data_IF_369602331335
#
_entry.id   IF_369602331335
#
_cell.length_a   1.000
_cell.length_b   1.000
_cell.length_c   1.000
_cell.angle_alpha   90.00
_cell.angle_beta   90.00
_cell.angle_gamma   90.00
#
_symmetry.space_group_name_H-M   'P 1'
#
loop_
_entity.id
_entity.type
_entity.pdbx_description
1 polymer ?
#
# COMPACT_ATOMS: atom_id res chain seq x y z
N UNK A 1 -26.45 20.29 60.28
CA UNK A 1 -26.97 18.69 61.15
C UNK A 1 -27.08 17.91 59.85
N UNK A 2 -26.57 16.79 58.96
CA UNK A 2 -26.90 16.17 58.03
C UNK A 2 -28.19 15.03 57.75
N UNK A 3 -28.99 14.93 56.94
CA UNK A 3 -30.34 13.81 57.10
C UNK A 3 -30.24 12.95 56.90
N UNK A 4 -29.23 12.30 56.50
CA UNK A 4 -28.61 10.91 56.13
C UNK A 4 -27.99 9.73 57.15
N UNK A 5 -27.35 10.74 58.68
CA UNK A 5 -26.91 10.16 59.48
C UNK A 5 -28.08 8.88 60.00
N UNK A 6 -27.58 7.56 60.26
CA UNK A 6 -28.50 6.58 60.89
C UNK A 6 -29.14 6.96 62.18
N UNK A 7 -30.36 7.32 62.38
CA UNK A 7 -30.76 7.79 63.77
C UNK A 7 -30.29 6.97 64.70
N UNK A 8 -29.48 6.70 65.53
CA UNK A 8 -29.73 5.39 66.79
C UNK A 8 -30.55 5.96 67.77
N UNK A 9 -31.88 5.85 67.64
CA UNK A 9 -33.47 6.50 68.13
C UNK A 9 -33.90 4.42 68.47
N UNK A 10 -33.28 4.42 70.02
CA UNK A 10 -33.32 3.11 70.56
C UNK A 10 -34.73 3.16 70.58
N UNK A 11 -35.88 4.07 70.77
CA UNK A 11 -37.12 3.73 70.71
C UNK A 11 -37.63 5.04 70.08
N UNK A 12 -38.54 5.00 68.83
CA UNK A 12 -39.05 6.80 68.63
C UNK A 12 -39.70 7.12 69.25
N UNK A 13 -39.72 8.68 69.06
CA UNK A 13 -40.51 9.12 70.42
C UNK A 13 -42.09 9.05 70.09
N UNK A 14 -42.54 9.18 69.21
CA UNK A 14 -43.95 8.06 69.02
C UNK A 14 -44.15 6.80 69.73
N UNK A 15 -43.15 6.41 69.73
CA UNK A 15 -43.37 4.76 70.62
C UNK A 15 -43.21 5.18 71.99
N UNK A 16 -42.38 5.91 72.60
CA UNK A 16 -42.61 6.80 74.13
C UNK A 16 -43.82 7.18 74.42
N UNK A 17 -44.72 7.70 73.16
CA UNK A 17 -46.22 8.10 73.61
C UNK A 17 -47.13 6.80 73.22
N UNK A 18 -46.72 6.91 72.72
CA UNK A 18 -47.53 5.26 72.52
C UNK A 18 -47.82 4.12 74.04
N UNK A 19 -46.39 4.38 74.27
CA UNK A 19 -45.94 2.90 75.54
C UNK A 19 -46.76 3.44 76.74
N UNK A 20 -46.78 5.28 76.81
CA UNK A 20 -47.78 5.42 78.00
C UNK A 20 -48.82 5.52 77.98
N UNK A 21 -49.54 5.76 76.51
CA UNK A 21 -50.94 5.67 76.38
C UNK A 21 -51.10 4.25 76.95
N UNK A 22 -51.11 2.67 76.52
CA UNK A 22 -50.64 1.89 76.97
C UNK A 22 -50.49 1.67 78.45
N UNK A 23 -49.84 1.94 79.22
CA UNK A 23 -49.63 2.23 80.55
C UNK A 23 -50.83 2.50 81.29
N UNK A 24 -51.45 3.89 80.75
CA UNK A 24 -52.34 4.87 81.25
C UNK A 24 -53.92 4.18 81.44
N UNK A 25 -54.02 2.86 80.33
CA UNK A 25 -55.17 2.33 80.25
C UNK A 25 -55.98 3.22 79.19
N UNK A 26 -55.75 4.27 78.31
CA UNK A 26 -56.41 4.66 77.40
C UNK A 26 -56.60 3.62 76.37
N UNK A 27 -55.54 2.75 75.97
CA UNK A 27 -55.50 2.16 74.75
C UNK A 27 -54.69 0.99 75.07
N UNK A 28 -55.16 -0.29 74.87
CA UNK A 28 -55.00 -1.68 74.80
C UNK A 28 -54.26 -2.17 73.80
N UNK A 29 -53.02 -2.92 74.45
CA UNK A 29 -52.31 -3.87 74.08
C UNK A 29 -52.58 -4.19 72.18
N UNK A 30 -53.67 -5.08 72.26
CA UNK A 30 -53.89 -5.61 71.56
C UNK A 30 -54.81 -4.78 70.18
N UNK A 31 -54.97 -3.91 70.87
CA UNK A 31 -56.00 -2.69 69.53
C UNK A 31 -54.43 -1.62 68.82
N UNK A 32 -53.69 -1.76 69.89
CA UNK A 32 -52.09 -2.07 68.50
C UNK A 32 -51.80 -2.45 67.52
N UNK A 33 -51.87 -4.24 68.30
CA UNK A 33 -51.13 -5.10 67.93
C UNK A 33 -52.49 -5.32 66.48
N UNK A 34 -53.11 -5.30 66.23
CA UNK A 34 -54.54 -5.59 65.56
C UNK A 34 -54.96 -4.77 64.53
N UNK A 35 -53.98 -3.70 64.70
CA UNK A 35 -53.85 -2.82 63.59
C UNK A 35 -52.87 -2.86 62.24
N UNK A 36 -53.76 -2.97 61.11
CA UNK A 36 -53.23 -3.56 60.28
C UNK A 36 -52.36 -2.81 59.83
N UNK A 37 -51.11 -3.25 59.36
CA UNK A 37 -49.99 -2.15 58.92
C UNK A 37 -50.40 -1.75 57.19
N UNK A 38 -51.11 -0.80 56.99
CA UNK A 38 -51.11 -0.76 55.56
C UNK A 38 -50.05 -0.62 55.09
N UNK A 39 -49.49 -1.91 54.39
CA UNK A 39 -47.94 -2.14 53.80
C UNK A 39 -47.72 -1.12 52.32
N UNK A 40 -48.13 0.19 52.17
CA UNK A 40 -48.46 0.48 51.40
C UNK A 40 -48.21 1.72 52.25
N UNK A 41 -47.20 2.17 52.46
CA UNK A 41 -46.45 3.40 53.07
C UNK A 41 -46.14 4.57 52.17
N UNK A 42 -46.27 3.57 50.44
CA UNK A 42 -45.59 5.20 49.56
C UNK A 42 -46.58 4.77 48.66
N UNK A 43 -46.74 5.83 48.22
CA UNK A 43 -47.71 6.06 46.68
C UNK A 43 -47.58 5.21 45.72
N UNK A 44 -48.53 4.51 45.54
CA UNK A 44 -48.16 3.41 43.40
C UNK A 44 -47.55 4.74 43.03
N UNK A 45 -47.57 6.14 42.84
CA UNK A 45 -46.62 6.96 41.72
C UNK A 45 -45.15 6.47 42.44
N UNK A 46 -44.54 6.63 43.46
CA UNK A 46 -43.41 6.25 43.98
C UNK A 46 -42.55 5.00 43.57
N UNK A 47 -43.54 3.77 43.53
CA UNK A 47 -43.00 2.56 43.09
C UNK A 47 -42.59 2.55 41.77
N UNK A 48 -43.87 3.08 40.41
CA UNK A 48 -43.65 3.48 39.62
C UNK A 48 -42.14 4.28 39.04
N UNK A 49 -41.83 5.46 39.42
CA UNK A 49 -40.75 6.28 39.91
C UNK A 49 -40.04 5.27 39.73
N UNK A 50 -39.62 4.59 40.80
CA UNK A 50 -38.45 3.35 41.32
C UNK A 50 -37.87 2.60 40.65
N UNK A 51 -39.24 1.88 39.40
CA UNK A 51 -39.30 0.95 38.70
C UNK A 51 -38.50 1.83 37.73
N UNK A 52 -38.89 2.75 37.07
CA UNK A 52 -38.56 3.93 35.87
C UNK A 52 -37.18 3.85 36.29
N UNK A 53 -36.85 4.14 37.52
CA UNK A 53 -35.43 4.82 37.97
C UNK A 53 -34.31 3.35 37.91
N UNK A 54 -34.52 2.44 38.47
CA UNK A 54 -34.16 1.01 37.96
C UNK A 54 -33.54 0.57 36.84
N UNK A 55 -34.78 0.52 35.96
CA UNK A 55 -34.75 0.77 34.41
C UNK A 55 -33.67 1.70 33.81
N UNK A 56 -33.65 2.44 34.10
CA UNK A 56 -32.82 3.82 33.82
C UNK A 56 -31.63 3.55 34.26
N UNK A 57 -31.26 3.36 35.22
CA UNK A 57 -29.94 3.10 35.94
C UNK A 57 -29.57 1.67 34.88
N UNK A 58 -30.06 0.40 34.54
CA UNK A 58 -29.84 -0.23 33.87
C UNK A 58 -29.35 -0.20 32.52
N UNK A 59 -30.24 0.17 31.44
CA UNK A 59 -29.94 1.18 30.51
C UNK A 59 -28.86 1.93 30.39
N UNK A 60 -28.12 3.04 31.52
CA UNK A 60 -27.03 3.62 31.60
C UNK A 60 -25.91 3.17 31.72
N UNK A 61 -25.95 1.77 32.81
CA UNK A 61 -25.07 0.77 33.23
C UNK A 61 -24.82 0.25 31.43
N UNK A 62 -25.60 -0.11 30.78
CA UNK A 62 -25.28 -1.23 29.44
C UNK A 62 -25.07 -0.11 28.52
N UNK A 63 -25.18 1.12 28.30
CA UNK A 63 -24.62 2.23 27.51
C UNK A 63 -23.22 2.43 28.06
N UNK A 64 -22.98 2.21 28.99
CA UNK A 64 -21.29 2.49 29.39
C UNK A 64 -20.44 1.32 29.26
N UNK A 65 -21.57 -0.29 29.38
CA UNK A 65 -20.58 -0.72 29.09
C UNK A 65 -20.18 -1.19 27.35
N UNK A 66 -20.89 -0.66 26.35
CA UNK A 66 -21.20 -0.22 25.01
C UNK A 66 -19.80 0.36 24.27
N UNK A 67 -19.70 1.45 25.34
CA UNK A 67 -18.72 2.46 25.15
C UNK A 67 -17.38 2.07 25.42
N UNK A 68 -17.27 1.04 26.45
CA UNK A 68 -15.80 0.57 26.88
C UNK A 68 -15.79 -0.59 25.76
N UNK A 69 -16.54 -1.31 25.61
CA UNK A 69 -16.63 -2.28 24.21
C UNK A 69 -15.92 -1.44 22.72
N UNK A 70 -16.53 -0.32 22.46
CA UNK A 70 -16.74 -0.05 21.39
C UNK A 70 -14.66 0.30 21.47
N UNK A 71 -14.45 1.77 22.55
CA UNK A 71 -13.18 1.89 22.63
C UNK A 71 -12.12 1.05 22.93
N UNK A 72 -12.57 -0.39 23.42
CA UNK A 72 -11.35 -1.62 23.44
C UNK A 72 -11.39 -1.79 21.63
N UNK A 73 -12.12 -1.80 21.01
CA UNK A 73 -12.35 -2.05 19.77
C UNK A 73 -11.33 -1.14 18.40
N UNK A 74 -11.74 -0.02 19.02
CA UNK A 74 -11.05 1.08 18.59
C UNK A 74 -9.53 1.33 18.67
N UNK A 75 -9.32 0.85 20.08
CA UNK A 75 -7.86 1.31 20.47
C UNK A 75 -7.10 -0.51 20.33
N UNK A 76 -7.49 -1.47 20.04
CA UNK A 76 -7.61 -3.02 19.42
C UNK A 76 -5.98 -3.31 18.94
N UNK A 77 -6.17 -1.95 17.81
CA UNK A 77 -4.48 -1.98 16.72
C UNK A 77 -3.81 -2.05 17.98
N UNK A 78 -3.47 -1.38 18.69
CA UNK A 78 -2.53 -0.19 19.83
C UNK A 78 -2.07 -0.95 21.00
N UNK A 79 -3.15 -1.55 21.13
CA UNK A 79 -3.21 -2.11 22.96
C UNK A 79 -2.89 -3.72 22.99
N UNK A 80 -3.81 -4.42 21.71
CA UNK A 80 -3.82 -6.32 21.59
C UNK A 80 -2.41 -6.47 20.94
N UNK A 81 -2.15 -7.50 21.87
CA UNK A 81 -1.14 -8.21 21.49
C UNK A 81 -0.95 -8.60 20.05
N UNK A 82 -1.85 -9.57 19.67
CA UNK A 82 -1.93 -9.84 18.18
C UNK A 82 -1.95 -8.81 17.23
N UNK A 83 -2.29 -7.77 17.37
CA UNK A 83 -2.19 -6.77 16.21
C UNK A 83 -0.49 -5.98 16.48
N UNK A 84 -0.47 -6.27 17.36
CA UNK A 84 1.41 -5.43 17.79
C UNK A 84 2.35 -6.63 17.07
N UNK A 85 1.90 -7.68 17.38
CA UNK A 85 2.87 -8.78 16.86
C UNK A 85 3.29 -8.65 16.12
N UNK A 86 2.21 -9.10 15.12
CA UNK A 86 2.46 -8.92 13.44
C UNK A 86 3.11 -7.93 12.88
N UNK A 87 3.10 -6.46 13.85
CA UNK A 87 3.52 -5.59 12.86
C UNK A 87 4.71 -5.31 13.47
N UNK A 88 5.53 -5.47 14.62
CA UNK A 88 6.48 -5.59 15.42
C UNK A 88 7.06 -6.25 14.31
N UNK A 89 6.38 -7.78 14.18
CA UNK A 89 7.91 -8.60 13.23
C UNK A 89 7.65 -7.85 11.60
N UNK A 90 6.56 -7.03 11.13
CA UNK A 90 7.11 -6.78 9.34
C UNK A 90 8.00 -5.78 9.84
N UNK A 91 8.38 -4.71 10.96
CA UNK A 91 9.23 -3.66 11.73
C UNK A 91 10.16 -4.13 11.04
N UNK A 92 10.91 -5.57 12.22
CA UNK A 92 11.91 -5.87 12.49
C UNK A 92 12.86 -6.33 11.33
N UNK A 93 11.73 -7.38 9.78
CA UNK A 93 11.89 -7.74 9.22
C UNK A 93 12.86 -6.56 8.16
N UNK A 94 12.06 -5.41 7.91
CA UNK A 94 11.81 -4.16 7.22
C UNK A 94 13.34 -3.95 7.83
N UNK A 95 13.59 -3.75 8.92
CA UNK A 95 14.72 -3.40 9.57
C UNK A 95 15.76 -4.15 9.01
N UNK A 96 15.98 -5.14 9.56
CA UNK A 96 16.76 -6.62 9.37
C UNK A 96 17.50 -6.31 7.53
N UNK A 97 16.57 -6.00 6.64
CA UNK A 97 16.74 -5.97 5.33
C UNK A 97 17.83 -4.62 5.17
N UNK A 98 17.15 -3.64 5.56
CA UNK A 98 17.97 -2.65 5.76
C UNK A 98 19.63 -2.18 6.27
N UNK A 99 19.61 -3.37 7.19
CA UNK A 99 20.96 -3.65 7.79
C UNK A 99 21.83 -4.40 6.57
N UNK A 100 21.06 -5.22 6.36
CA UNK A 100 21.78 -5.90 5.06
C UNK A 100 22.50 -5.13 4.11
N UNK A 101 21.02 -4.53 3.50
CA UNK A 101 21.75 -3.59 2.68
C UNK A 101 22.64 -2.21 2.86
N UNK A 102 22.93 -1.84 3.98
CA UNK A 102 24.10 -1.30 4.30
C UNK A 102 25.17 -2.03 4.67
N UNK A 103 24.72 -2.96 4.89
CA UNK A 103 26.45 -3.92 5.24
C UNK A 103 26.79 -4.23 3.72
N UNK A 104 26.12 -4.67 2.36
CA UNK A 104 26.47 -4.93 1.58
C UNK A 104 27.01 -3.40 0.41
N UNK A 105 26.37 -2.38 0.66
CA UNK A 105 26.46 -1.04 1.14
C UNK A 105 27.83 -1.03 1.13
N UNK A 106 28.44 -1.25 1.92
CA UNK A 106 29.65 -1.11 2.74
C UNK A 106 30.83 -1.87 2.21
N UNK A 107 30.47 -2.65 2.12
CA UNK A 107 31.30 -4.19 1.34
C UNK A 107 31.74 -3.37 0.19
N UNK A 108 30.34 -3.12 -0.59
CA UNK A 108 30.60 -2.77 -2.07
C UNK A 108 31.99 -1.45 -2.49
N UNK A 109 31.59 -0.52 -1.50
CA UNK A 109 32.03 0.75 -1.27
C UNK A 109 33.78 0.11 -0.56
N UNK A 110 33.95 -0.59 0.21
CA UNK A 110 35.45 -0.95 0.47
C UNK A 110 36.05 -1.62 -0.97
N UNK A 111 35.24 -2.28 -1.83
CA UNK A 111 35.80 -3.22 -2.92
C UNK A 111 35.84 -2.15 -3.78
N UNK A 112 35.10 -1.20 -3.92
CA UNK A 112 35.55 -0.35 -5.20
C UNK A 112 36.44 0.78 -4.50
N UNK A 113 36.89 1.04 -3.05
CA UNK A 113 37.67 1.78 -2.86
C UNK A 113 38.71 1.56 -2.86
N UNK A 114 39.19 0.01 -2.73
CA UNK A 114 40.37 -0.90 -3.21
C UNK A 114 41.08 -0.26 -4.47
N UNK A 115 42.02 0.29 -4.52
CA UNK A 115 42.44 0.66 -5.70
C UNK A 115 43.29 -0.88 -6.28
N UNK A 116 42.71 -0.75 -7.71
CA UNK A 116 42.94 -1.38 -8.82
C UNK A 116 44.39 -1.98 -8.88
N UNK A 117 45.29 -0.94 -8.56
CA UNK A 117 46.34 -1.41 -8.47
C UNK A 117 47.23 -1.73 -7.46
N UNK A 118 46.19 -2.47 -6.83
CA UNK A 118 47.07 -2.92 -5.52
C UNK A 118 47.13 -4.89 -5.58
N UNK A 119 46.37 -4.94 -6.84
CA UNK A 119 46.57 -6.44 -7.40
C UNK A 119 47.99 -6.34 -8.56
N UNK A 120 48.61 -5.02 -8.36
CA UNK A 120 49.99 -5.55 -8.83
C UNK A 120 50.98 -6.60 -8.30
N UNK A 121 51.38 -7.24 -9.13
CA UNK A 121 52.40 -7.99 -8.66
C UNK A 121 53.90 -6.94 -8.12
N UNK A 122 54.32 -7.73 -7.00
CA UNK A 122 55.29 -6.46 -6.35
C UNK A 122 56.89 -6.67 -7.79
N UNK A 123 56.60 -5.89 -9.06
CA UNK A 123 57.88 -6.00 -10.10
C UNK A 123 58.40 -5.43 -9.32
N UNK A 124 59.80 -5.64 -9.55
CA UNK A 124 61.35 -5.41 -9.01
C UNK A 124 61.81 -4.53 -9.70
N UNK A 125 62.30 -3.56 -9.06
CA UNK A 125 63.11 -1.87 -9.41
C UNK A 125 63.73 -2.14 -10.65
N UNK A 126 64.21 -3.15 -10.89
CA UNK A 126 65.13 -3.33 -11.99
C UNK A 126 64.38 -3.74 -13.08
N UNK A 127 62.97 -4.00 -13.26
CA UNK A 127 62.40 -4.63 -14.10
C UNK A 127 61.41 -2.74 -14.74
N UNK A 128 60.91 -2.01 -13.41
CA UNK A 128 60.31 -0.84 -14.08
C UNK A 128 60.29 -0.12 -15.20
N UNK A 129 61.81 -0.01 -15.41
CA UNK A 129 61.92 0.59 -17.51
C UNK A 129 61.38 -0.23 -18.73
N UNK A 130 61.34 -1.21 -18.26
CA UNK A 130 61.31 -2.52 -19.30
C UNK A 130 59.24 -2.18 -19.46
N UNK A 131 58.91 -2.68 -18.09
CA UNK A 131 57.25 -2.32 -17.74
C UNK A 131 56.50 -0.80 -18.51
N UNK A 132 57.61 -0.13 -18.16
CA UNK A 132 56.90 1.68 -18.56
C UNK A 132 57.14 1.41 -20.41
N UNK A 133 58.20 0.96 -20.89
CA UNK A 133 58.59 0.87 -22.22
C UNK A 133 57.71 0.04 -22.28
N UNK A 134 57.16 -1.24 -22.15
CA UNK A 134 56.07 -2.26 -22.56
C UNK A 134 54.53 -1.31 -22.79
N UNK A 135 54.31 -0.44 -21.27
CA UNK A 135 52.79 0.04 -21.23
C UNK A 135 53.32 1.34 -22.35
N UNK A 136 54.10 1.77 -22.83
CA UNK A 136 54.16 2.57 -23.37
C UNK A 136 53.67 2.13 -25.50
N UNK A 137 54.36 1.00 -25.68
CA UNK A 137 53.82 0.06 -26.85
C UNK A 137 52.55 -0.21 -26.75
N UNK A 138 52.11 -0.55 -25.72
CA UNK A 138 50.37 -0.78 -25.95
C UNK A 138 49.80 0.17 -25.68
N UNK A 139 49.48 1.12 -24.84
CA UNK A 139 49.67 2.43 -25.43
C UNK A 139 49.27 2.75 -27.35
N UNK A 140 50.45 3.01 -27.75
CA UNK A 140 50.57 2.71 -28.84
C UNK A 140 49.96 1.95 -29.72
N UNK A 141 50.18 1.14 -29.14
CA UNK A 141 49.39 -0.07 -30.42
C UNK A 141 47.65 0.16 -30.33
N UNK A 142 47.19 0.54 -28.77
CA UNK A 142 45.68 0.58 -28.58
C UNK A 142 45.43 1.40 -29.38
N UNK A 143 45.93 2.80 -29.60
CA UNK A 143 45.70 3.72 -30.64
C UNK A 143 45.63 3.39 -31.95
N UNK A 144 46.72 2.65 -32.58
CA UNK A 144 46.84 2.52 -33.96
C UNK A 144 45.72 1.29 -34.32
N UNK A 145 45.21 0.53 -33.18
CA UNK A 145 44.02 -0.23 -33.63
C UNK A 145 42.99 0.24 -33.77
N UNK A 146 42.10 0.87 -32.63
CA UNK A 146 41.02 2.09 -32.95
C UNK A 146 41.29 2.87 -34.03
N UNK A 147 42.09 3.58 -34.99
CA UNK A 147 42.45 3.94 -36.00
C UNK A 147 42.00 3.55 -37.16
N UNK A 148 42.96 1.85 -37.06
CA UNK A 148 42.56 1.20 -38.04
C UNK A 148 40.83 0.45 -38.15
N UNK A 149 40.41 0.28 -36.77
CA UNK A 149 38.87 -0.13 -36.58
C UNK A 149 38.15 1.20 -37.53
N UNK A 150 38.44 2.59 -36.94
CA UNK A 150 37.19 3.11 -37.42
C UNK A 150 37.55 3.31 -38.84
N UNK A 151 38.87 3.42 -39.58
CA UNK A 151 38.99 2.89 -41.47
C UNK A 151 38.15 1.94 -41.53
N UNK A 152 38.21 0.53 -41.15
CA UNK A 152 37.12 -0.34 -41.65
C UNK A 152 35.58 -0.39 -41.52
N UNK A 153 35.68 0.78 -40.43
CA UNK A 153 33.78 0.74 -40.44
C UNK A 153 33.61 2.26 -41.48
N UNK A 154 34.35 2.83 -42.04
CA UNK A 154 33.93 4.05 -42.79
C UNK A 154 34.19 3.34 -43.90
N UNK A 155 34.38 1.83 -44.31
CA UNK A 155 33.94 1.57 -45.93
C UNK A 155 32.77 1.20 -45.62
N UNK A 156 32.11 1.78 -46.99
CA UNK A 156 31.02 1.86 -47.20
C UNK A 156 30.36 0.05 -47.22
N UNK A 157 29.61 0.11 -46.35
CA UNK A 157 28.86 -1.43 -46.33
C UNK A 157 28.21 -1.51 -47.65
N UNK A 158 28.68 -2.75 -48.46
CA UNK A 158 28.06 -3.32 -49.58
C UNK A 158 26.40 -3.19 -49.59
N UNK A 159 25.71 -3.49 -48.40
CA UNK A 159 24.55 -2.75 -47.89
C UNK A 159 23.35 -1.57 -48.41
N UNK A 160 24.63 -0.93 -48.56
CA UNK A 160 24.11 0.70 -49.37
C UNK A 160 23.96 0.71 -50.62
N UNK A 161 25.18 0.28 -51.19
CA UNK A 161 25.16 -0.48 -52.50
C UNK A 161 23.71 -1.11 -53.28
N UNK A 162 23.81 -2.04 -52.40
CA UNK A 162 22.44 -2.99 -52.45
C UNK A 162 21.11 -2.19 -52.32
N UNK A 163 21.14 -1.42 -51.38
CA UNK A 163 20.23 -0.71 -51.21
C UNK A 163 19.32 0.34 -52.83
N UNK A 164 20.43 0.59 -52.52
CA UNK A 164 20.33 1.83 -54.42
C UNK A 164 20.40 0.65 -55.74
N UNK A 165 20.52 -0.20 -55.95
CA UNK A 165 20.47 -1.00 -56.76
C UNK A 165 19.34 -1.36 -56.50
N UNK A 166 18.45 -2.23 -55.53
CA UNK A 166 17.33 -2.77 -55.14
C UNK A 166 16.02 -1.34 -55.86
N UNK A 167 16.18 -0.61 -55.03
CA UNK A 167 15.79 0.62 -55.45
C UNK A 167 15.81 1.52 -56.88
N UNK A 168 16.98 1.28 -57.72
CA UNK A 168 17.07 1.02 -59.26
C UNK A 168 16.09 -0.01 -59.98
N UNK A 169 16.50 -1.35 -59.60
CA UNK A 169 15.42 -2.64 -59.90
C UNK A 169 14.04 -1.96 -59.92
N UNK A 170 13.34 -1.55 -59.29
CA UNK A 170 12.09 -1.56 -58.51
C UNK A 170 12.00 -0.47 -59.54
N UNK A 171 12.08 1.24 -59.59
CA UNK A 171 12.31 1.86 -60.54
C UNK A 171 12.07 1.33 -61.75
N UNK A 172 12.91 0.42 -62.61
CA UNK A 172 13.05 -0.43 -63.91
C UNK A 172 11.82 -1.29 -64.04
N UNK A 173 11.57 -2.14 -63.32
CA UNK A 173 10.18 -3.13 -63.16
C UNK A 173 9.22 -2.13 -63.02
N UNK A 174 8.54 -0.59 -62.91
CA UNK A 174 7.54 0.50 -63.03
C UNK A 174 7.49 0.45 -64.00
N UNK A 175 8.36 0.87 -64.82
CA UNK A 175 8.64 1.21 -66.43
C UNK A 175 8.70 0.49 -67.25
N UNK A 176 9.01 -0.47 -66.99
CA UNK A 176 9.11 -1.70 -68.09
C UNK A 176 7.06 -2.51 -68.18
N UNK A 177 6.33 -2.09 -66.30
CA UNK A 177 4.94 -2.23 -66.96
C UNK A 177 4.34 -0.91 -66.77
N UNK A 178 4.81 0.42 -67.11
CA UNK A 178 4.04 1.53 -67.92
C UNK A 178 3.87 1.35 -69.21
N UNK A 179 5.13 0.96 -69.66
CA UNK A 179 5.30 0.67 -71.24
C UNK A 179 4.91 -0.79 -71.56
N UNK A 180 4.33 -1.70 -71.38
CA UNK A 180 3.47 -2.89 -71.36
C UNK A 180 2.11 -2.19 -71.58
N UNK A 181 1.57 -1.39 -70.31
CA UNK A 181 0.62 -1.14 -70.38
C UNK A 181 0.14 0.22 -71.66
N UNK A 182 1.38 0.85 -71.59
CA UNK A 182 1.02 1.88 -72.90
C UNK A 182 0.78 1.23 -74.20
N UNK A 183 1.66 0.23 -74.19
CA UNK A 183 1.58 -1.17 -75.68
C UNK A 183 0.29 -1.94 -75.60
N UNK A 184 -0.06 -2.24 -74.45
CA UNK A 184 -1.92 -2.74 -74.35
C UNK A 184 -2.52 -1.46 -75.15
N UNK A 185 -2.72 -0.44 -74.54
CA UNK A 185 -3.45 0.82 -75.00
C UNK A 185 -3.52 1.06 -76.59
N UNK A 186 -2.54 0.76 -76.93
CA UNK A 186 -2.29 0.94 -78.34
C UNK A 186 -2.79 -0.01 -79.18
N UNK A 187 -2.37 -1.07 -78.99
CA UNK A 187 -2.72 -2.24 -79.82
C UNK A 187 -4.43 -2.42 -78.96
N UNK A 188 -4.70 -1.96 -78.28
CA UNK A 188 -6.52 -1.48 -78.37
C UNK A 188 -7.25 -0.81 -79.01
N UNK A 189 -6.70 0.50 -79.20
CA UNK A 189 -6.93 1.47 -80.09
C UNK A 189 -7.07 0.95 -81.93
N UNK A 190 -5.53 0.54 -82.16
CA UNK A 190 -5.85 -0.45 -83.38
C UNK A 190 -6.83 -1.52 -83.69
N UNK A 191 -6.94 -2.53 -82.89
CA UNK A 191 -8.27 -3.50 -82.63
C UNK A 191 -9.66 -2.74 -83.04
N UNK A 192 -9.72 -1.16 -82.21
CA UNK A 192 -11.09 -0.34 -82.34
C UNK A 192 -11.57 0.32 -83.43
N UNK A 193 -9.89 0.43 -84.15
CA UNK A 193 -10.34 1.34 -85.75
C UNK A 193 -10.35 0.16 -86.79
N UNK A 194 -9.92 -1.10 -86.42
CA UNK A 194 -10.25 -2.53 -87.48
C UNK A 194 -11.65 -2.64 -87.16
N UNK A 195 -12.44 -2.19 -86.11
CA UNK A 195 -14.02 -2.79 -86.00
C UNK A 195 -15.16 -1.89 -86.07
N UNK A 196 -14.21 -0.25 -86.51
CA UNK A 196 -15.60 0.64 -86.81
C UNK A 196 -15.17 0.68 -88.57
N UNK A 197 -14.39 0.22 -88.96
CA UNK A 197 -14.42 -0.23 -90.39
C UNK A 197 -15.21 -1.09 -91.22
N UNK A 198 -15.13 -1.87 -90.14
CA UNK A 198 -16.29 -3.07 -90.64
C UNK A 198 -17.54 -2.58 -90.45
N UNK A 199 -18.07 -2.04 -89.74
CA UNK A 199 -19.38 -1.53 -89.09
C UNK A 199 -19.68 -0.71 -89.57
N UNK A 200 -18.53 0.27 -90.55
CA UNK A 200 -19.46 1.44 -91.62
C UNK A 200 -19.65 0.33 -93.13
N UNK A 201 -19.56 -0.54 -93.15
CA UNK A 201 -19.78 -1.39 -94.34
C UNK A 201 -20.76 -2.37 -94.82
N UNK A 202 -21.83 -2.18 -93.78
CA UNK A 202 -23.13 -2.83 -94.11
C UNK A 202 -23.95 -1.68 -94.40
#
# INVERSE_FOLDING_TARGET
MNPWDPITYTVTPSAKILARCVTSGTMTQEELDTRPLDSEVFSTSLLEAEQLNRIRRDLDQANLDLELLKLERDSADVTHTYYLSQRFASLQQFTSHLQDVLREQTVLRERLTKPLCQQNLPIHADLHRYVVELMGMVVEFIQNLEVKIKVVQAIPKTDSYLSNLNSAITQLLAHGTEVENLYKQVLKRRGHLHTNIKDTSS
#
